data_IF_146916425994
#
_entry.id   IF_146916425994
#
_cell.length_a   1.000
_cell.length_b   1.000
_cell.length_c   1.000
_cell.angle_alpha   90.00
_cell.angle_beta   90.00
_cell.angle_gamma   90.00
#
_symmetry.space_group_name_H-M   'P 1'
#
loop_
_entity.id
_entity.type
_entity.pdbx_description
1 polymer ?
#
# COMPACT_ATOMS: atom_id res chain seq x y z
N UNK A 1 31.13 4.17 4.82
CA UNK A 1 30.91 5.65 4.90
C UNK A 1 29.75 5.97 6.08
N UNK A 2 29.83 6.34 6.95
CA UNK A 2 28.80 6.56 7.97
C UNK A 2 28.39 8.19 7.59
N UNK A 3 27.64 8.74 6.82
CA UNK A 3 27.52 9.76 6.75
C UNK A 3 26.90 10.44 7.71
N UNK A 4 27.34 11.82 8.23
CA UNK A 4 27.05 12.50 9.78
C UNK A 4 25.37 13.06 9.37
N UNK A 5 24.62 13.16 10.49
CA UNK A 5 23.33 13.44 10.98
C UNK A 5 22.90 14.99 10.33
N UNK A 6 24.04 15.48 9.86
CA UNK A 6 23.94 17.19 9.06
C UNK A 6 23.76 17.19 7.73
N UNK A 7 24.08 16.17 7.10
CA UNK A 7 23.63 15.66 5.16
C UNK A 7 22.25 15.59 5.02
N UNK A 8 21.40 14.97 5.64
CA UNK A 8 20.50 14.61 5.53
C UNK A 8 19.05 15.77 6.10
N UNK A 9 18.25 16.24 5.51
CA UNK A 9 16.97 16.66 5.95
C UNK A 9 16.48 15.48 6.34
N UNK A 10 15.05 15.60 7.47
CA UNK A 10 14.67 14.87 8.39
C UNK A 10 13.54 13.92 7.18
N UNK A 11 13.34 12.92 7.53
CA UNK A 11 12.46 11.75 6.76
C UNK A 11 11.03 12.37 6.70
N UNK A 12 10.63 12.90 5.46
CA UNK A 12 9.38 13.83 5.53
C UNK A 12 8.38 12.43 5.91
N UNK A 13 8.90 11.15 5.66
CA UNK A 13 7.69 9.99 6.26
C UNK A 13 7.53 10.27 7.52
N UNK A 14 8.42 9.75 8.42
CA UNK A 14 9.11 9.42 9.73
C UNK A 14 9.99 10.22 11.07
N UNK A 15 9.82 11.61 10.33
CA UNK A 15 10.47 12.94 10.70
C UNK A 15 12.23 12.11 11.34
N UNK A 16 12.55 11.17 11.45
CA UNK A 16 13.61 10.47 11.61
C UNK A 16 14.89 11.07 10.91
N UNK A 17 15.70 11.60 11.70
CA UNK A 17 16.84 12.24 10.87
C UNK A 17 18.04 11.20 10.86
N UNK A 18 17.92 10.27 11.09
CA UNK A 18 18.95 9.12 10.71
C UNK A 18 18.56 8.28 9.37
N UNK A 19 19.73 8.48 8.32
CA UNK A 19 19.24 7.70 7.43
C UNK A 19 20.72 7.17 6.42
N UNK A 20 20.51 6.09 5.67
CA UNK A 20 21.64 5.54 5.17
C UNK A 20 22.03 5.65 3.80
N UNK A 21 22.91 6.41 3.09
CA UNK A 21 23.00 5.97 1.53
C UNK A 21 23.63 4.94 1.29
N UNK A 22 22.88 4.26 0.10
CA UNK A 22 22.87 2.78 0.22
C UNK A 22 23.63 2.85 -1.24
N UNK A 23 24.40 2.10 -1.47
CA UNK A 23 24.83 1.83 -2.87
C UNK A 23 24.61 0.32 -3.41
N UNK A 24 24.20 0.92 -4.94
CA UNK A 24 23.76 -0.80 -5.85
C UNK A 24 24.83 -1.32 -6.70
N UNK A 25 24.48 -2.06 -7.04
CA UNK A 25 25.09 -2.84 -7.65
C UNK A 25 25.91 -2.21 -9.32
N UNK A 26 24.55 -1.62 -9.85
CA UNK A 26 24.53 -1.29 -10.95
C UNK A 26 25.19 0.19 -10.94
N UNK A 27 25.80 0.66 -9.89
CA UNK A 27 26.74 2.02 -9.74
C UNK A 27 25.73 3.17 -9.51
N UNK A 28 24.52 2.56 -8.79
CA UNK A 28 23.92 3.89 -8.26
C UNK A 28 23.47 4.27 -6.57
N UNK A 29 23.54 5.45 -6.46
CA UNK A 29 23.09 5.37 -4.67
C UNK A 29 22.11 6.09 -4.75
N UNK A 30 21.47 5.88 -3.23
CA UNK A 30 19.92 6.32 -2.62
C UNK A 30 19.86 6.47 -1.51
N UNK A 31 19.28 7.73 -1.12
CA UNK A 31 19.48 7.40 0.42
C UNK A 31 18.11 6.98 1.41
N UNK A 32 18.02 6.09 1.79
CA UNK A 32 17.02 5.03 2.78
C UNK A 32 16.83 5.35 3.94
N UNK A 33 15.58 5.84 4.68
CA UNK A 33 15.20 5.76 6.12
C UNK A 33 15.21 4.51 6.56
N UNK A 34 15.30 4.06 7.63
CA UNK A 34 14.26 2.96 8.33
C UNK A 34 13.35 2.77 8.04
N UNK A 35 12.37 3.48 8.21
CA UNK A 35 10.76 3.63 7.72
C UNK A 35 10.68 2.62 6.46
N UNK A 36 11.48 2.73 5.95
CA UNK A 36 11.33 1.66 4.07
C UNK A 36 11.19 3.28 3.28
N UNK A 37 11.40 4.42 3.55
CA UNK A 37 11.42 5.73 2.41
C UNK A 37 12.81 5.51 1.50
N UNK A 38 12.68 5.42 0.59
CA UNK A 38 13.86 5.46 -0.16
C UNK A 38 13.85 6.85 -1.42
N UNK A 39 15.16 6.97 -1.46
CA UNK A 39 15.59 8.29 -2.04
C UNK A 39 15.46 8.31 -4.03
N UNK A 40 15.57 9.05 -4.61
CA UNK A 40 15.80 9.18 -6.16
C UNK A 40 17.25 7.81 -6.18
N UNK A 41 17.35 7.33 -7.14
CA UNK A 41 18.59 6.87 -7.70
C UNK A 41 19.55 7.81 -8.17
N UNK A 42 20.81 7.98 -7.92
CA UNK A 42 21.56 8.70 -8.82
C UNK A 42 22.43 8.10 -9.06
N UNK A 43 23.49 8.40 -9.87
CA UNK A 43 25.06 7.89 -10.35
C UNK A 43 26.07 8.94 -9.44
N UNK A 44 25.52 9.60 -9.38
CA UNK A 44 26.30 10.16 -8.09
C UNK A 44 26.29 10.00 -6.41
N UNK A 45 27.37 10.17 -5.65
CA UNK A 45 26.72 10.30 -3.83
C UNK A 45 25.96 11.93 -3.53
N UNK A 46 26.59 12.97 -4.23
CA UNK A 46 26.39 14.21 -3.21
C UNK A 46 24.96 14.52 -4.38
N UNK A 47 24.20 13.80 -5.54
CA UNK A 47 23.14 14.26 -6.43
C UNK A 47 22.23 13.21 -5.52
N UNK A 48 22.15 12.20 -5.16
CA UNK A 48 21.62 11.14 -4.10
C UNK A 48 21.08 11.75 -2.91
N UNK A 49 21.79 12.38 -2.40
CA UNK A 49 21.83 13.22 -0.52
C UNK A 49 21.35 14.77 -1.33
N UNK A 50 21.34 15.65 -2.53
CA UNK A 50 20.62 16.58 -2.12
C UNK A 50 19.46 16.13 -2.84
N UNK A 51 19.19 15.10 -3.67
CA UNK A 51 17.89 14.23 -4.50
C UNK A 51 17.17 14.09 -2.56
N UNK A 52 17.78 13.74 -1.75
CA UNK A 52 17.20 14.06 -0.36
C UNK A 52 16.97 14.70 0.49
N UNK A 53 17.82 16.08 0.09
CA UNK A 53 17.51 17.60 0.40
C UNK A 53 16.61 18.22 0.21
N UNK A 54 16.41 18.04 -1.29
CA UNK A 54 15.87 18.63 -2.23
C UNK A 54 14.25 18.58 -2.47
N UNK A 55 14.27 17.14 -2.21
CA UNK A 55 12.85 16.74 -2.50
C UNK A 55 12.22 17.22 -1.52
N UNK A 56 10.80 17.81 -1.87
CA UNK A 56 10.01 18.62 -1.51
C UNK A 56 9.35 17.71 0.26
N UNK A 57 9.62 18.66 1.26
CA UNK A 57 9.23 18.38 2.66
C UNK A 57 7.55 17.95 2.80
N UNK A 58 6.89 18.11 1.91
CA UNK A 58 5.35 17.68 1.32
C UNK A 58 5.49 16.45 0.82
N UNK A 59 6.07 15.50 0.61
CA UNK A 59 6.15 14.53 -0.18
C UNK A 59 5.32 13.25 0.57
N UNK A 60 4.10 13.75 0.70
CA UNK A 60 2.94 12.56 0.80
C UNK A 60 3.30 11.07 0.66
N UNK A 61 3.09 10.50 1.92
CA UNK A 61 3.40 8.79 1.98
C UNK A 61 2.67 8.03 0.46
N UNK A 62 3.62 7.87 -0.30
CA UNK A 62 3.83 7.06 -1.40
C UNK A 62 3.97 5.65 -1.29
N UNK A 63 3.33 5.18 -0.47
CA UNK A 63 3.32 3.76 -0.25
C UNK A 63 3.52 3.03 -1.59
N UNK A 64 3.15 3.35 -2.70
CA UNK A 64 2.69 2.64 -4.08
C UNK A 64 3.91 2.40 -5.01
N UNK A 65 5.36 3.24 -4.88
CA UNK A 65 6.22 3.55 -6.01
C UNK A 65 5.61 4.18 -7.28
N UNK A 66 4.51 4.51 -7.11
CA UNK A 66 4.16 5.42 -8.41
C UNK A 66 4.84 6.77 -9.15
N UNK A 67 5.24 6.95 -10.06
CA UNK A 67 5.46 8.55 -10.75
C UNK A 67 3.97 9.42 -10.27
N UNK A 68 4.00 9.97 -9.41
CA UNK A 68 3.10 10.89 -8.87
C UNK A 68 3.92 12.45 -9.05
N UNK A 69 3.06 13.02 -10.29
CA UNK A 69 3.25 14.19 -10.35
C UNK A 69 1.97 15.64 -10.21
N UNK A 70 2.20 16.24 -9.02
CA UNK A 70 1.70 17.08 -8.52
C UNK A 70 2.00 18.56 -9.26
N UNK A 71 0.36 19.04 -9.98
CA UNK A 71 0.77 20.47 -10.41
C UNK A 71 1.17 21.63 -9.59
N UNK A 72 2.00 22.53 -10.30
CA UNK A 72 2.50 23.38 -10.01
C UNK A 72 2.29 24.29 -8.64
N UNK A 73 0.80 24.32 -8.08
CA UNK A 73 0.74 24.94 -7.14
C UNK A 73 -0.37 24.09 -6.35
N UNK A 74 0.10 23.54 -5.17
CA UNK A 74 0.01 22.54 -4.45
C UNK A 74 -0.21 22.59 -2.84
N UNK A 75 -0.28 24.01 -2.40
CA UNK A 75 -0.26 24.21 -0.73
C UNK A 75 -1.62 24.30 0.21
N UNK A 76 -2.67 23.77 -1.27
CA UNK A 76 -3.76 23.43 -0.65
C UNK A 76 -4.19 22.27 -0.54
N UNK A 77 -4.86 21.65 0.70
CA UNK A 77 -5.25 20.19 0.96
C UNK A 77 -6.74 20.82 0.52
N UNK A 78 -7.34 19.89 -0.76
CA UNK A 78 -8.87 19.72 -1.33
C UNK A 78 -9.70 19.61 -0.38
N UNK A 79 -9.58 18.54 0.44
CA UNK A 79 -10.74 18.14 1.41
C UNK A 79 -9.42 17.46 2.36
N UNK A 80 -10.63 17.55 4.02
CA UNK A 80 -9.68 17.27 4.95
C UNK A 80 -10.18 17.12 5.76
N UNK A 81 -10.84 16.57 6.94
CA UNK A 81 -11.67 16.47 8.26
C UNK A 81 -11.12 14.73 8.80
N UNK A 82 -12.13 14.96 9.74
CA UNK A 82 -11.60 14.12 10.93
C UNK A 82 -13.36 12.32 10.72
N UNK A 83 -12.27 11.58 10.47
CA UNK A 83 -13.53 10.33 11.14
C UNK A 83 -14.42 10.73 11.95
N UNK A 84 -13.60 11.00 13.41
CA UNK A 84 -14.75 11.14 14.34
C UNK A 84 -16.23 12.22 13.50
N UNK A 85 -16.31 12.88 12.85
CA UNK A 85 -16.97 13.93 12.43
C UNK A 85 -17.67 13.50 10.86
N UNK A 86 -17.60 12.33 9.90
CA UNK A 86 -17.85 12.06 9.15
C UNK A 86 -17.22 10.46 8.85
N UNK A 87 -18.12 9.42 8.95
CA UNK A 87 -17.31 8.44 8.55
C UNK A 87 -16.83 7.90 7.30
N UNK A 88 -16.13 7.23 7.00
CA UNK A 88 -15.27 6.68 6.33
C UNK A 88 -15.82 6.05 4.82
N UNK A 89 -17.15 5.49 4.50
CA UNK A 89 -17.90 5.29 3.56
C UNK A 89 -17.99 6.55 2.77
N UNK A 90 -18.89 7.74 3.64
CA UNK A 90 -19.51 8.96 2.92
C UNK A 90 -18.02 9.76 2.11
N UNK A 91 -17.17 9.64 2.92
CA UNK A 91 -15.64 10.48 2.68
C UNK A 91 -15.31 9.67 1.12
N UNK A 92 -15.15 8.59 0.98
CA UNK A 92 -15.19 7.49 -0.09
C UNK A 92 -16.11 7.59 -1.19
N UNK A 93 -17.13 7.80 -0.79
CA UNK A 93 -18.70 7.55 -1.62
C UNK A 93 -18.29 8.99 -2.71
N UNK A 94 -18.25 10.46 -1.88
CA UNK A 94 -17.93 11.56 -2.28
C UNK A 94 -16.74 12.06 -3.15
N UNK A 95 -16.02 11.25 -3.17
CA UNK A 95 -14.57 11.34 -3.95
C UNK A 95 -15.50 10.50 -5.16
N UNK A 96 -15.77 9.15 -5.02
CA UNK A 96 -16.00 8.64 -6.03
C UNK A 96 -16.85 9.50 -7.08
N UNK A 97 -18.12 9.73 -6.45
CA UNK A 97 -19.08 10.54 -7.18
C UNK A 97 -18.73 11.90 -8.11
N UNK A 98 -17.71 12.38 -7.43
CA UNK A 98 -16.69 13.59 -7.78
C UNK A 98 -15.47 13.07 -9.02
N UNK A 99 -15.78 11.64 -9.21
CA UNK A 99 -14.67 11.17 -10.86
C UNK A 99 -13.52 12.04 -9.89
N UNK A 100 -12.97 11.55 -8.65
CA UNK A 100 -11.44 12.14 -8.16
C UNK A 100 -10.62 11.18 -8.41
N UNK A 101 -9.90 12.00 -8.61
CA UNK A 101 -7.95 11.36 -9.20
C UNK A 101 -7.03 11.71 -8.20
N UNK A 102 -6.44 11.30 -7.43
CA UNK A 102 -6.01 11.60 -6.66
C UNK A 102 -5.09 10.70 -5.21
N UNK A 103 -5.17 11.40 -4.23
CA UNK A 103 -4.28 10.73 -3.11
C UNK A 103 -4.82 10.58 -1.92
N UNK A 104 -6.45 9.86 -1.47
CA UNK A 104 -6.71 10.06 -0.01
C UNK A 104 -5.52 9.17 1.44
N UNK A 105 -5.38 9.84 1.72
CA UNK A 105 -4.17 9.51 3.24
C UNK A 105 -5.25 9.65 4.76
N UNK A 106 -5.48 8.64 4.89
CA UNK A 106 -5.51 8.55 6.58
C UNK A 106 -5.35 8.25 7.61
N UNK A 107 -4.60 8.67 8.38
CA UNK A 107 -3.85 8.21 9.79
C UNK A 107 -4.92 8.48 10.90
N UNK A 108 -4.29 7.53 12.00
CA UNK A 108 -4.77 7.28 12.96
C UNK A 108 -3.49 6.67 14.45
N UNK A 109 -3.54 7.73 15.21
CA UNK A 109 -2.45 7.05 16.17
C UNK A 109 -0.60 7.05 14.78
N UNK A 110 -0.42 5.92 15.28
CA UNK A 110 0.52 5.89 14.63
C UNK A 110 0.55 4.87 12.75
N UNK A 111 -0.49 4.65 12.68
CA UNK A 111 -1.32 3.63 11.80
C UNK A 111 -1.36 4.78 10.71
N UNK A 112 -1.14 4.10 9.42
CA UNK A 112 -1.14 5.30 8.15
C UNK A 112 -1.98 3.93 7.11
N UNK A 113 -2.61 4.81 6.20
CA UNK A 113 -3.38 4.28 4.90
C UNK A 113 -3.34 5.19 4.31
N UNK A 114 -3.23 5.00 2.62
CA UNK A 114 -3.80 5.53 1.47
C UNK A 114 -4.57 4.63 0.32
N UNK A 115 -5.00 5.53 -0.01
CA UNK A 115 -5.81 4.79 -1.48
C UNK A 115 -5.72 5.88 -2.68
N UNK A 116 -5.32 5.42 -3.81
CA UNK A 116 -4.96 6.33 -4.78
C UNK A 116 -6.44 5.97 -5.50
N UNK A 117 -6.83 7.03 -6.44
CA UNK A 117 -8.14 7.10 -6.56
C UNK A 117 -7.93 7.78 -8.48
N UNK A 118 -8.53 6.71 -8.93
CA UNK A 118 -8.77 7.63 -10.51
C UNK A 118 -9.72 7.44 -11.08
N UNK A 119 -10.41 8.44 -11.51
CA UNK A 119 -11.89 8.84 -12.46
C UNK A 119 -12.73 8.04 -11.14
N UNK A 120 -12.36 8.20 -9.80
CA UNK A 120 -13.54 7.70 -8.56
C UNK A 120 -13.40 6.57 -8.26
N UNK A 121 -12.38 5.64 -8.98
CA UNK A 121 -12.02 4.24 -9.13
C UNK A 121 -10.98 3.95 -8.34
N UNK A 122 -10.79 2.97 -7.09
CA UNK A 122 -9.75 2.47 -6.54
C UNK A 122 -8.36 1.47 -7.25
N UNK A 123 -7.72 2.49 -7.58
CA UNK A 123 -6.08 1.36 -8.04
C UNK A 123 -5.30 0.88 -7.54
N UNK A 124 -5.07 1.32 -5.89
CA UNK A 124 -4.31 1.09 -5.28
C UNK A 124 -4.37 1.81 -3.94
N UNK A 125 -3.79 0.41 -2.42
CA UNK A 125 -4.43 0.96 -1.12
C UNK A 125 -3.29 -0.04 -0.67
N UNK A 126 -2.69 1.29 0.41
CA UNK A 126 -1.64 0.35 1.27
C UNK A 126 -2.28 0.93 2.38
N UNK A 127 -1.80 0.01 3.53
CA UNK A 127 -1.60 0.34 4.93
C UNK A 127 -0.59 -0.48 5.49
N UNK A 128 -0.37 0.42 6.59
CA UNK A 128 0.51 -0.41 7.44
C UNK A 128 0.48 -1.45 8.38
N UNK A 129 -0.65 -1.46 8.36
CA UNK A 129 -1.03 -2.91 9.46
C UNK A 129 -1.76 -3.87 9.06
N UNK A 130 -2.33 -3.89 7.42
CA UNK A 130 -3.14 -5.33 6.96
C UNK A 130 -2.18 -6.07 6.29
N UNK A 131 -2.82 -7.05 5.23
CA UNK A 131 -2.29 -8.05 4.77
C UNK A 131 -1.41 -7.73 3.94
N UNK A 132 -0.02 -8.41 4.24
CA UNK A 132 0.95 -8.39 2.89
C UNK A 132 0.92 -9.40 1.89
N UNK A 133 1.29 -8.87 0.57
CA UNK A 133 1.14 -9.46 -0.69
C UNK A 133 1.65 -11.45 -0.25
N UNK A 134 2.85 -11.56 0.10
CA UNK A 134 3.25 -12.76 0.59
C UNK A 134 2.73 -13.33 1.57
N UNK A 135 2.00 -12.95 2.56
CA UNK A 135 1.13 -13.54 3.59
C UNK A 135 -0.59 -14.03 2.99
N UNK A 136 -0.87 -13.50 2.03
CA UNK A 136 -2.17 -13.56 0.89
C UNK A 136 -2.31 -14.75 0.28
N UNK A 137 -0.61 -14.64 -0.64
CA UNK A 137 -0.35 -15.70 -1.07
C UNK A 137 -0.05 -17.04 -0.46
N UNK A 138 0.54 -16.99 1.02
CA UNK A 138 0.85 -18.49 1.81
C UNK A 138 -0.86 -18.83 2.22
N UNK A 139 -1.69 -17.50 2.76
CA UNK A 139 -2.66 -17.93 3.17
C UNK A 139 -3.89 -18.80 2.06
N UNK A 140 -3.59 -18.37 1.06
CA UNK A 140 -4.22 -19.41 -0.35
C UNK A 140 -3.71 -20.26 -0.95
N UNK A 141 -2.66 -20.76 -0.02
CA UNK A 141 -1.98 -21.92 -0.60
C UNK A 141 -1.11 -21.96 -2.07
N UNK A 142 -1.20 -20.59 -2.39
CA UNK A 142 -0.48 -20.29 -3.50
C UNK A 142 1.27 -20.46 -3.58
N UNK A 143 2.02 -19.98 -2.26
CA UNK A 143 3.09 -20.70 -2.42
C UNK A 143 3.29 -21.21 -1.04
N UNK A 144 4.58 -22.13 -0.97
CA UNK A 144 5.02 -22.63 0.47
C UNK A 144 5.45 -21.43 1.20
N UNK A 145 5.95 -21.75 2.96
CA UNK A 145 6.63 -21.04 3.43
C UNK A 145 7.80 -20.50 3.21
N UNK A 146 8.69 -21.91 2.69
CA UNK A 146 9.90 -22.09 2.27
C UNK A 146 9.85 -20.49 1.35
N UNK A 147 9.54 -21.50 -0.17
CA UNK A 147 9.24 -20.39 -1.51
C UNK A 147 9.33 -18.90 -0.80
N UNK A 148 8.21 -18.48 0.40
CA UNK A 148 8.15 -16.97 0.37
C UNK A 148 9.48 -16.29 1.37
N UNK A 149 9.74 -17.48 2.00
CA UNK A 149 11.34 -16.84 2.58
C UNK A 149 12.46 -16.25 1.91
N UNK A 150 12.18 -17.28 0.82
CA UNK A 150 13.82 -16.99 -0.27
C UNK A 150 13.32 -15.85 -1.04
N UNK A 151 11.97 -15.13 -1.02
CA UNK A 151 11.71 -14.05 -1.91
C UNK A 151 11.98 -12.85 -0.89
N UNK A 152 11.31 -13.16 0.07
CA UNK A 152 11.66 -11.90 1.11
C UNK A 152 13.53 -11.52 1.10
N UNK A 153 13.67 -13.00 0.96
CA UNK A 153 15.13 -12.17 1.27
C UNK A 153 16.13 -12.39 -0.12
N UNK A 154 15.58 -12.50 -1.07
CA UNK A 154 16.04 -11.98 -2.02
C UNK A 154 15.87 -10.37 -2.21
N UNK A 155 13.92 -10.09 -2.15
CA UNK A 155 13.52 -8.78 -2.53
C UNK A 155 14.62 -8.22 -1.56
N UNK A 156 14.53 -8.43 -0.07
CA UNK A 156 15.90 -7.24 0.58
C UNK A 156 17.21 -7.36 0.23
N UNK A 157 17.71 -8.50 -0.53
CA UNK A 157 19.19 -8.14 -1.20
C UNK A 157 19.06 -7.24 -2.50
N UNK A 158 18.19 -7.60 -3.14
CA UNK A 158 18.23 -6.51 -4.19
C UNK A 158 17.37 -5.13 -4.45
N UNK A 159 16.82 -5.25 -3.10
CA UNK A 159 15.60 -3.85 -3.17
C UNK A 159 14.16 -3.92 -4.19
N UNK A 160 14.34 -4.66 -5.00
CA UNK A 160 13.25 -5.22 -5.76
C UNK A 160 11.92 -5.76 -4.64
N UNK A 161 10.48 -4.96 -5.31
CA UNK A 161 9.43 -5.23 -4.76
C UNK A 161 9.28 -7.13 -4.78
N UNK A 162 8.56 -7.15 -3.63
CA UNK A 162 8.38 -8.43 -3.29
C UNK A 162 7.43 -9.29 -4.77
N UNK A 163 6.52 -8.71 -4.98
CA UNK A 163 5.68 -8.85 -6.01
C UNK A 163 6.77 -9.17 -7.40
N UNK A 164 7.64 -8.65 -7.60
CA UNK A 164 8.71 -8.55 -9.12
C UNK A 164 9.57 -9.66 -8.31
N UNK A 165 10.04 -9.58 -7.10
CA UNK A 165 10.92 -10.77 -6.68
C UNK A 165 10.02 -12.32 -6.99
N UNK A 166 8.77 -12.13 -6.62
CA UNK A 166 7.91 -13.59 -7.21
C UNK A 166 8.24 -13.99 -8.30
N UNK A 167 7.80 -13.27 -9.34
CA UNK A 167 7.44 -12.77 -10.69
C UNK A 167 8.72 -13.53 -11.14
N UNK A 168 10.28 -12.66 -10.49
CA UNK A 168 11.65 -12.94 -11.45
C UNK A 168 12.14 -14.66 -10.72
N UNK A 169 11.61 -15.10 -9.92
CA UNK A 169 11.60 -16.33 -9.40
C UNK A 169 11.18 -17.80 -10.04
N UNK A 170 9.80 -16.93 -10.71
CA UNK A 170 8.76 -18.05 -11.44
C UNK A 170 8.27 -18.59 -10.07
N UNK A 171 7.94 -17.95 -8.73
CA UNK A 171 7.09 -18.57 -8.22
C UNK A 171 5.50 -18.26 -8.02
N UNK A 172 5.31 -17.28 -8.93
CA UNK A 172 4.36 -16.82 -9.25
C UNK A 172 3.74 -16.31 -10.77
N UNK A 173 2.71 -16.67 -11.39
CA UNK A 173 2.59 -15.99 -12.81
C UNK A 173 1.73 -14.59 -12.28
N UNK A 174 1.69 -13.80 -13.86
CA UNK A 174 1.43 -11.55 -13.89
C UNK A 174 -0.38 -12.09 -13.95
N UNK A 175 -0.71 -13.36 -13.73
CA UNK A 175 -2.26 -13.57 -13.54
C UNK A 175 -2.52 -13.31 -12.14
N UNK A 176 -1.73 -14.47 -11.61
CA UNK A 176 -1.61 -14.40 -9.90
C UNK A 176 -1.35 -13.39 -9.63
N UNK A 177 -0.21 -12.93 -9.47
CA UNK A 177 -0.28 -11.33 -9.25
C UNK A 177 -0.82 -10.53 -9.64
N UNK A 178 -1.79 -10.51 -10.32
CA UNK A 178 -2.61 -9.25 -10.83
C UNK A 178 -3.63 -8.83 -9.68
N UNK A 179 -3.99 -10.74 -9.77
CA UNK A 179 -5.13 -11.27 -8.66
C UNK A 179 -5.45 -10.99 -7.23
N UNK A 180 -3.78 -11.39 -6.93
CA UNK A 180 -3.64 -11.08 -5.14
C UNK A 180 -3.34 -9.63 -4.81
N UNK A 181 -2.70 -9.04 -6.10
CA UNK A 181 -2.61 -7.36 -5.41
C UNK A 181 -4.15 -6.41 -5.79
N UNK A 182 -5.22 -7.09 -6.49
CA UNK A 182 -6.32 -6.92 -6.38
C UNK A 182 -7.18 -7.18 -5.09
N UNK A 183 -6.88 -8.15 -4.49
CA UNK A 183 -7.42 -8.91 -3.04
C UNK A 183 -6.64 -7.78 -2.40
N UNK A 184 -5.44 -7.48 -2.49
CA UNK A 184 -4.60 -6.73 -1.51
C UNK A 184 -5.28 -5.45 -1.63
N UNK A 185 -5.66 -4.88 -2.28
CA UNK A 185 -5.87 -3.45 -2.52
C UNK A 185 -7.58 -3.52 -1.57
N UNK A 186 -8.24 -4.25 -1.93
CA UNK A 186 -9.94 -4.79 -1.66
C UNK A 186 -9.51 -4.35 0.47
N UNK A 187 -8.70 -5.62 0.20
CA UNK A 187 -8.27 -5.49 1.99
C UNK A 187 -7.80 -4.62 2.65
N UNK A 188 -7.35 -3.45 2.30
CA UNK A 188 -6.18 -2.73 2.39
C UNK A 188 -7.27 -1.64 2.78
N UNK A 189 -8.55 -1.41 1.94
CA UNK A 189 -9.53 -0.24 2.14
C UNK A 189 -11.02 -0.69 3.24
N UNK A 190 -11.17 -2.11 2.96
CA UNK A 190 -12.08 -2.60 3.54
C UNK A 190 -11.55 -2.51 5.17
N UNK A 191 -10.53 -2.45 5.72
CA UNK A 191 -9.87 -2.20 7.28
C UNK A 191 -10.15 -0.72 7.63
N UNK A 192 -10.60 0.53 6.51
CA UNK A 192 -10.69 1.61 7.03
C UNK A 192 -12.02 1.87 7.23
N UNK A 193 -13.11 1.39 6.96
CA UNK A 193 -14.42 0.78 7.43
C UNK A 193 -14.85 0.35 8.88
N UNK A 194 -13.69 0.24 9.46
CA UNK A 194 -13.26 -0.47 10.76
C UNK A 194 -12.78 0.72 11.56
N UNK A 195 -12.21 2.05 11.33
CA UNK A 195 -11.98 3.02 11.79
C UNK A 195 -12.70 4.43 12.17
N UNK A 196 -13.06 4.45 13.22
CA UNK A 196 -14.19 5.21 14.39
C UNK A 196 -13.53 6.89 14.14
N UNK A 197 -12.17 6.67 14.10
CA UNK A 197 -11.22 7.66 14.46
C UNK A 197 -10.31 8.08 13.79
N UNK A 198 -9.75 9.67 13.70
CA UNK A 198 -8.88 9.62 12.48
C UNK A 198 -8.52 11.07 12.18
N UNK A 199 -7.33 11.16 11.38
CA UNK A 199 -7.65 12.33 10.51
C UNK A 199 -7.40 11.77 8.71
N UNK A 200 -7.88 12.41 7.75
CA UNK A 200 -8.14 12.67 6.61
C UNK A 200 -7.46 13.38 5.80
N UNK A 201 -6.83 13.37 4.64
CA UNK A 201 -7.03 14.49 3.36
C UNK A 201 -6.51 13.31 2.37
N UNK A 202 -7.28 14.87 1.60
CA UNK A 202 -7.39 13.78 -0.25
C UNK A 202 -6.73 15.04 -1.02
N UNK A 203 -6.20 14.51 -1.69
CA UNK A 203 -4.93 15.75 -2.56
C UNK A 203 -5.33 15.54 -4.18
N UNK A 204 -5.42 16.33 -5.31
CA UNK A 204 -5.65 15.92 -6.71
C UNK A 204 -4.14 15.65 -7.01
N UNK A 205 -4.02 14.65 -7.97
CA UNK A 205 -2.72 14.36 -8.47
C UNK A 205 -2.76 13.74 -9.60
N UNK A 206 -1.28 13.76 -10.23
CA UNK A 206 -1.50 13.19 -12.25
C UNK A 206 -0.75 11.90 -11.35
N UNK A 207 -1.45 10.77 -12.05
CA UNK A 207 -0.56 9.73 -11.77
C UNK A 207 -0.35 8.75 -12.98
N UNK A 208 0.90 8.73 -13.54
CA UNK A 208 1.68 7.67 -14.50
C UNK A 208 1.27 6.91 -13.86
N UNK A 209 -0.14 5.86 -14.67
CA UNK A 209 -0.24 4.16 -14.64
C UNK A 209 0.52 3.67 -15.78
N UNK A 210 1.51 2.76 -15.61
CA UNK A 210 1.93 1.42 -16.67
C UNK A 210 0.56 0.91 -17.17
N UNK A 211 0.46 1.21 -18.57
CA UNK A 211 -1.11 0.78 -19.24
C UNK A 211 -1.41 -0.68 -19.44
N UNK A 212 -0.62 -1.21 -18.61
CA UNK A 212 -0.13 -2.89 -18.86
C UNK A 212 -1.05 -3.88 -17.42
N UNK A 213 -1.45 -2.88 -16.61
CA UNK A 213 -1.78 -4.27 -15.04
C UNK A 213 -2.98 -3.67 -14.00
N UNK A 214 -3.06 -2.62 -13.72
CA UNK A 214 -4.03 -2.48 -12.68
C UNK A 214 -5.37 -2.04 -12.96
N UNK A 215 -5.90 -3.31 -12.73
CA UNK A 215 -7.79 -3.15 -12.57
C UNK A 215 -7.84 -2.48 -11.38
N UNK A 216 -8.67 -1.52 -12.16
CA UNK A 216 -9.10 -0.98 -10.89
C UNK A 216 -10.51 -1.44 -9.96
N UNK A 217 -10.49 -1.14 -9.07
CA UNK A 217 -11.13 -1.54 -7.73
C UNK A 217 -12.49 -1.19 -7.82
N UNK A 218 -13.97 -1.50 -8.27
CA UNK A 218 -15.13 -0.45 -7.69
C UNK A 218 -14.80 0.16 -6.45
N UNK A 219 -15.40 1.62 -6.83
CA UNK A 219 -15.23 2.13 -4.97
C UNK A 219 -16.72 1.86 -4.41
N UNK A 220 -17.82 1.52 -4.93
CA UNK A 220 -19.27 1.43 -4.56
C UNK A 220 -19.46 -0.12 -4.28
N UNK A 221 -19.10 -1.12 -4.83
CA UNK A 221 -18.23 -2.61 -4.28
C UNK A 221 -17.92 -2.83 -3.57
N UNK A 222 -16.67 -1.88 -2.97
CA UNK A 222 -16.22 -1.61 -2.15
C UNK A 222 -16.83 -1.34 -0.57
N UNK A 223 -18.02 -0.19 -0.75
CA UNK A 223 -18.86 0.37 -0.17
C UNK A 223 -19.67 -0.71 0.67
N UNK A 224 -20.55 -1.40 -0.48
CA UNK A 224 -21.27 -2.98 -0.38
C UNK A 224 -20.79 -3.77 0.30
N UNK A 225 -19.31 -4.28 -0.14
CA UNK A 225 -19.16 -5.49 0.88
C UNK A 225 -18.34 -4.68 1.89
N UNK A 226 -18.27 -3.58 2.29
CA UNK A 226 -18.03 -3.12 3.89
C UNK A 226 -19.27 -3.33 4.31
N UNK A 227 -20.77 -2.88 3.90
CA UNK A 227 -21.77 -3.23 4.64
C UNK A 227 -21.81 -4.25 5.04
N UNK A 228 -22.21 -5.42 4.07
CA UNK A 228 -22.25 -6.63 4.29
C UNK A 228 -21.21 -7.65 5.35
N UNK A 229 -19.96 -7.00 5.75
CA UNK A 229 -19.10 -7.22 6.49
C UNK A 229 -19.67 -6.89 7.87
N UNK A 230 -19.89 -6.02 7.60
CA UNK A 230 -20.45 -5.10 9.28
C UNK A 230 -21.29 -5.79 9.61
N UNK A 231 -22.64 -5.83 8.93
CA UNK A 231 -23.53 -6.53 9.35
C UNK A 231 -23.03 -8.56 9.79
N UNK A 232 -22.49 -9.01 8.81
CA UNK A 232 -22.20 -10.44 9.66
C UNK A 232 -21.53 -10.51 10.82
N UNK A 233 -20.59 -8.97 11.00
CA UNK A 233 -20.01 -8.87 12.43
C UNK A 233 -20.51 -8.54 13.74
N UNK A 234 -21.82 -7.89 13.48
CA UNK A 234 -23.00 -7.94 14.46
C UNK A 234 -23.62 -8.59 14.95
N UNK A 235 -23.73 -9.53 13.64
CA UNK A 235 -24.22 -11.30 13.95
C UNK A 235 -23.44 -11.67 15.05
N UNK A 236 -21.80 -12.20 14.50
CA UNK A 236 -21.37 -12.37 15.19
C UNK A 236 -21.20 -12.34 16.25
N UNK A 237 -21.10 -11.09 16.90
CA UNK A 237 -21.19 -10.16 18.21
C UNK A 237 -22.53 -10.48 19.22
N UNK A 238 -23.36 -10.74 18.62
CA UNK A 238 -25.04 -10.99 18.98
C UNK A 238 -24.94 -12.47 19.48
N UNK A 239 -23.82 -13.58 18.60
CA UNK A 239 -23.98 -14.33 19.15
C UNK A 239 -22.88 -15.38 19.83
N UNK A 240 -22.45 -13.88 20.41
CA UNK A 240 -21.13 -14.46 21.78
C UNK A 240 -20.11 -15.14 21.08
N UNK A 241 -19.88 -15.08 19.84
CA UNK A 241 -18.70 -15.59 19.43
C UNK A 241 -17.39 -14.96 19.57
N UNK A 242 -16.44 -15.33 20.22
CA UNK A 242 -15.04 -14.54 20.75
C UNK A 242 -14.99 -13.74 19.15
N UNK A 243 -13.81 -12.43 19.77
CA UNK A 243 -13.88 -11.62 18.77
C UNK A 243 -12.79 -12.19 17.14
N UNK A 244 -13.05 -12.27 16.23
CA UNK A 244 -11.82 -12.93 15.18
C UNK A 244 -10.99 -12.20 15.18
N UNK A 245 -9.33 -13.13 15.04
CA UNK A 245 -8.63 -12.23 15.37
C UNK A 245 -8.55 -11.37 13.90
N UNK A 246 -7.45 -10.51 13.32
CA UNK A 246 -7.18 -9.80 12.17
C UNK A 246 -7.44 -11.35 10.70
N UNK A 247 -6.58 -12.36 11.11
CA UNK A 247 -6.50 -13.20 10.49
C UNK A 247 -7.91 -13.90 9.95
N UNK A 248 -8.99 -13.94 11.16
CA UNK A 248 -10.51 -14.50 10.94
C UNK A 248 -11.66 -13.79 10.31
N UNK A 249 -11.48 -12.38 10.60
CA UNK A 249 -11.93 -11.59 9.85
C UNK A 249 -11.73 -11.42 7.68
N UNK A 250 -10.78 -12.12 7.85
CA UNK A 250 -10.52 -12.32 6.52
C UNK A 250 -10.66 -13.03 5.51
N UNK A 251 -11.18 -14.45 6.73
CA UNK A 251 -11.47 -15.93 6.36
C UNK A 251 -12.69 -16.36 5.73
N UNK A 252 -13.75 -15.18 6.43
CA UNK A 252 -15.03 -15.57 5.95
C UNK A 252 -15.57 -15.94 4.37
N UNK A 253 -14.30 -15.20 3.57
CA UNK A 253 -14.49 -15.38 1.99
C UNK A 253 -14.26 -16.57 1.49
N UNK A 254 -13.43 -17.29 1.83
CA UNK A 254 -12.75 -18.46 1.09
C UNK A 254 -13.66 -19.46 1.20
N UNK A 255 -15.08 -19.41 1.74
CA UNK A 255 -15.70 -20.96 1.53
C UNK A 255 -17.21 -20.80 -0.29
N UNK A 256 -16.49 -19.43 -0.13
CA UNK A 256 -18.30 -19.11 -1.70
C UNK A 256 -17.52 -18.42 -2.70
N UNK A 257 -16.55 -18.23 -2.84
CA UNK A 257 -16.02 -18.43 -4.96
C UNK A 257 -15.26 -18.75 -5.09
N UNK A 258 -15.00 -20.22 -5.77
CA UNK A 258 -14.71 -20.73 -6.71
C UNK A 258 -13.06 -20.97 -6.18
N UNK A 259 -12.68 -22.06 -5.71
CA UNK A 259 -11.19 -22.31 -5.14
C UNK A 259 -10.76 -22.75 -6.65
N UNK A 260 -9.71 -22.28 -7.38
CA UNK A 260 -9.05 -22.82 -8.25
C UNK A 260 -7.91 -23.66 -7.31
N UNK A 261 -7.64 -24.79 -8.32
CA UNK A 261 -6.44 -25.62 -7.70
C UNK A 261 -5.26 -25.04 -7.81
N UNK A 262 -4.21 -25.12 -7.02
CA UNK A 262 -3.33 -24.28 -6.93
C UNK A 262 -2.42 -25.12 -8.29
N UNK A 263 -2.12 -24.12 -8.88
CA UNK A 263 -0.76 -24.64 -9.86
C UNK A 263 0.41 -24.25 -8.90
N UNK A 264 0.83 -25.16 -8.05
CA UNK A 264 2.14 -25.07 -7.64
C UNK A 264 2.92 -25.92 -8.42
N UNK A 265 3.52 -24.42 -9.22
CA UNK A 265 4.85 -25.07 -10.06
C UNK A 265 5.47 -25.99 -9.81
N UNK A 266 5.93 -27.28 -10.14
CA UNK A 266 6.84 -28.55 -9.36
C UNK A 266 7.84 -28.07 -9.27
N UNK A 267 7.83 -28.52 -7.81
CA UNK A 267 9.31 -28.49 -7.68
C UNK A 267 10.72 -28.80 -8.35
N UNK A 268 11.92 -28.06 -8.77
CA UNK A 268 12.78 -28.64 -9.88
C UNK A 268 13.87 -28.80 -8.72
#
# INVERSE_FOLDING_TARGET
MSYTIKEFKPCPFCGRIWMFLDSYPEGYFAVRCLCGANGPKKTDKREAIEGWNTRDRHLLWNPFRLSIRFPKDILSVDFKGSLDSVDFASVLQMLASGDKTGILSVIRDHARSAICLKDGNIIAASDTTGLRLGQILYNNGMISHQRLQEALKEAKKSGRMIGETLLSMGYVTQDILKQVIHQQVQEAVLELFFWKEGYFEYRDCVVDFDKDGIHAVSTMEIIMESVRRLDEWDELKRKGSPAPSVIERHKSKARHKTAIPPRILPDK
#
